data_IF_773683184761
#
_entry.id   IF_773683184761
#
_cell.length_a   1.000
_cell.length_b   1.000
_cell.length_c   1.000
_cell.angle_alpha   90.00
_cell.angle_beta   90.00
_cell.angle_gamma   90.00
#
_symmetry.space_group_name_H-M   'P 1'
#
loop_
_entity.id
_entity.type
_entity.pdbx_description
1 polymer ?
#
# COMPACT_ATOMS: atom_id res chain seq x y z
N UNK A 1 7.04 -22.71 -4.14
CA UNK A 1 6.84 -21.93 -5.27
C UNK A 1 5.95 -20.76 -4.33
N UNK A 2 6.11 -19.77 -4.29
CA UNK A 2 5.29 -18.38 -3.58
C UNK A 2 3.55 -18.67 -4.55
N UNK A 3 3.55 -19.03 -6.42
CA UNK A 3 2.93 -19.32 -6.59
C UNK A 3 1.36 -20.03 -6.20
N UNK A 4 2.33 -20.59 -5.47
CA UNK A 4 0.98 -21.88 -4.78
C UNK A 4 -0.20 -21.47 -3.99
N UNK A 5 0.45 -20.07 -3.16
CA UNK A 5 -0.11 -19.36 -2.49
C UNK A 5 -1.45 -18.51 -3.02
N UNK A 6 -0.88 -18.26 -4.15
CA UNK A 6 -2.09 -17.19 -4.65
C UNK A 6 -3.74 -17.97 -5.59
N UNK A 7 -4.02 -18.65 -4.42
CA UNK A 7 -5.11 -18.98 -4.54
C UNK A 7 -6.49 -18.24 -4.60
N UNK A 8 -6.43 -17.53 -4.11
CA UNK A 8 -7.65 -16.27 -4.39
C UNK A 8 -7.15 -15.01 -5.56
N UNK A 9 -6.14 -15.43 -6.31
CA UNK A 9 -5.66 -14.82 -7.79
C UNK A 9 -5.65 -15.57 -8.63
N UNK A 10 -6.14 -14.94 -9.77
CA UNK A 10 -5.92 -15.58 -11.44
C UNK A 10 -4.81 -14.67 -11.78
N UNK A 11 -3.56 -15.56 -12.70
CA UNK A 11 -3.03 -14.67 -13.75
C UNK A 11 -3.61 -14.58 -14.73
N UNK A 12 -3.56 -13.25 -14.73
CA UNK A 12 -3.98 -12.51 -16.00
C UNK A 12 -3.06 -12.60 -17.39
N UNK A 13 -1.87 -12.08 -16.99
CA UNK A 13 -0.69 -11.64 -18.16
C UNK A 13 0.85 -11.77 -17.26
N UNK A 14 1.66 -12.47 -17.75
CA UNK A 14 2.97 -12.80 -17.87
C UNK A 14 3.99 -12.22 -18.66
N UNK A 15 5.05 -11.17 -18.39
CA UNK A 15 5.78 -10.81 -18.75
C UNK A 15 7.17 -11.02 -18.94
N UNK A 16 7.90 -11.62 -19.49
CA UNK A 16 9.13 -11.72 -19.03
C UNK A 16 10.41 -10.64 -18.79
N UNK A 17 10.96 -9.86 -18.06
CA UNK A 17 12.36 -8.72 -18.68
C UNK A 17 13.38 -9.59 -18.25
N UNK A 18 14.45 -8.68 -18.47
CA UNK A 18 15.79 -8.76 -18.20
C UNK A 18 16.35 -9.27 -17.06
N UNK A 19 15.88 -9.16 -16.10
CA UNK A 19 15.90 -9.42 -14.65
C UNK A 19 14.99 -10.00 -13.85
N UNK A 20 13.26 -10.56 -14.28
CA UNK A 20 12.96 -10.84 -13.46
C UNK A 20 11.21 -10.89 -14.65
N UNK A 21 10.07 -10.58 -13.88
CA UNK A 21 8.40 -11.14 -14.54
C UNK A 21 8.14 -10.18 -13.85
N UNK A 22 7.27 -9.74 -14.85
CA UNK A 22 5.61 -8.74 -14.48
C UNK A 22 4.60 -9.67 -14.68
N UNK A 23 3.77 -9.91 -13.35
CA UNK A 23 2.58 -10.26 -13.81
C UNK A 23 1.49 -9.86 -13.19
N UNK A 24 0.41 -9.93 -14.31
CA UNK A 24 -1.11 -9.28 -13.78
C UNK A 24 -2.03 -10.06 -13.57
N UNK A 25 -2.36 -9.83 -11.93
CA UNK A 25 -3.09 -10.90 -11.62
C UNK A 25 -4.43 -10.67 -10.84
N UNK A 26 -5.53 -10.74 -11.47
CA UNK A 26 -7.02 -10.38 -10.56
C UNK A 26 -7.30 -11.59 -9.52
N UNK A 27 -7.82 -10.44 -8.66
CA UNK A 27 -8.18 -11.16 -7.22
C UNK A 27 -7.57 -10.30 -6.21
N UNK A 28 -8.07 -10.79 -4.60
CA UNK A 28 -7.72 -10.19 -3.69
C UNK A 28 -6.59 -10.17 -3.36
N UNK A 29 -6.03 -8.88 -3.61
CA UNK A 29 -4.32 -8.64 -2.90
C UNK A 29 -4.17 -9.29 -1.22
N UNK A 30 -5.46 -8.98 -0.78
CA UNK A 30 -4.91 -9.15 0.57
C UNK A 30 -4.44 -10.68 0.70
N UNK A 31 -4.49 -11.64 0.13
CA UNK A 31 -3.54 -13.08 0.14
C UNK A 31 -2.66 -13.11 -0.39
N UNK A 32 -2.55 -12.59 -1.12
CA UNK A 32 -0.97 -12.04 -2.40
C UNK A 32 0.09 -11.88 -1.46
N UNK A 33 1.31 -13.20 -1.28
CA UNK A 33 2.09 -13.34 -0.73
C UNK A 33 3.33 -12.51 -1.33
N UNK A 34 4.44 -11.90 -1.19
CA UNK A 34 5.23 -11.46 -1.10
C UNK A 34 6.31 -10.47 -0.43
N UNK A 35 7.36 -9.77 -0.86
CA UNK A 35 8.16 -9.13 0.39
C UNK A 35 7.75 -7.99 0.43
N UNK A 36 7.11 -7.29 -0.43
CA UNK A 36 6.82 -6.03 -0.45
C UNK A 36 5.18 -5.40 -0.85
N UNK A 37 4.54 -4.93 -0.21
CA UNK A 37 3.43 -4.90 -1.06
C UNK A 37 3.10 -3.33 -1.19
N UNK A 38 2.84 -2.79 -2.26
CA UNK A 38 2.59 -1.38 -2.23
C UNK A 38 1.31 -1.20 -2.33
N UNK A 39 0.51 -0.37 -1.43
CA UNK A 39 -1.02 0.06 -1.33
C UNK A 39 -1.11 1.50 -1.39
N UNK A 40 -2.47 1.80 -1.91
CA UNK A 40 -2.69 2.92 -2.17
C UNK A 40 -3.27 3.27 -0.42
N UNK A 41 -2.93 4.91 -0.29
CA UNK A 41 -2.91 5.61 1.05
C UNK A 41 -3.56 7.31 0.91
N UNK A 42 -4.29 7.71 2.08
CA UNK A 42 -4.28 9.31 2.14
C UNK A 42 -3.43 9.65 3.09
N UNK A 43 -3.53 11.05 2.83
CA UNK A 43 -1.88 11.97 3.04
C UNK A 43 -2.24 12.05 4.92
N UNK A 44 -3.22 11.59 5.44
CA UNK A 44 -2.99 11.26 6.84
C UNK A 44 -3.19 9.80 7.34
N UNK A 45 -3.00 8.88 6.24
CA UNK A 45 -2.35 7.24 6.44
C UNK A 45 -3.77 6.36 7.56
N UNK A 46 -4.88 7.23 7.08
CA UNK A 46 -5.78 6.79 8.41
C UNK A 46 -6.64 6.02 7.83
N UNK A 47 -6.54 5.14 7.07
CA UNK A 47 -7.11 3.51 6.64
C UNK A 47 -8.78 3.47 6.55
N UNK A 48 -9.01 4.56 5.53
CA UNK A 48 -11.19 4.82 6.05
C UNK A 48 -11.65 4.43 4.82
N UNK A 49 -10.66 3.93 3.69
CA UNK A 49 -11.67 4.22 2.38
C UNK A 49 -10.96 3.15 1.82
N UNK A 50 -11.79 2.62 1.06
CA UNK A 50 -11.39 1.58 0.17
C UNK A 50 -10.57 0.47 0.48
N UNK A 51 -9.71 0.52 -0.07
CA UNK A 51 -8.71 -0.55 -0.72
C UNK A 51 -7.90 -0.41 0.79
N UNK A 52 -7.50 0.88 1.39
CA UNK A 52 -6.63 1.16 2.33
C UNK A 52 -7.47 0.79 4.03
N UNK A 53 -8.70 0.89 3.91
CA UNK A 53 -9.34 0.20 5.23
C UNK A 53 -9.77 -1.21 5.13
N UNK A 54 -9.48 -2.10 4.02
CA UNK A 54 -9.46 -3.31 4.25
C UNK A 54 -8.51 -4.15 4.32
N UNK A 55 -7.14 -3.14 3.78
CA UNK A 55 -5.72 -3.47 4.09
C UNK A 55 -5.82 -3.65 5.56
N UNK A 56 -6.30 -2.41 6.41
CA UNK A 56 -5.95 -1.67 7.64
C UNK A 56 -6.45 -2.98 8.67
N UNK A 57 -7.57 -3.46 7.57
CA UNK A 57 -8.76 -4.58 8.75
C UNK A 57 -7.67 -5.75 9.03
N UNK A 58 -6.92 -6.44 7.56
CA UNK A 58 -6.55 -7.54 7.40
C UNK A 58 -5.43 -7.36 8.40
N UNK A 59 -4.44 -6.18 8.13
CA UNK A 59 -3.28 -6.17 8.76
C UNK A 59 -3.26 -6.36 10.27
N UNK A 60 -4.41 -5.86 10.74
CA UNK A 60 -4.49 -5.53 12.35
C UNK A 60 -4.21 -4.58 13.21
N UNK A 61 -4.45 -4.76 14.28
CA UNK A 61 -4.41 -2.86 14.91
C UNK A 61 -3.27 -2.82 14.93
N UNK A 62 -1.97 -3.54 14.62
CA UNK A 62 -0.37 -2.87 15.01
C UNK A 62 -0.35 -2.11 13.42
N UNK A 63 -0.79 -1.99 12.49
CA UNK A 63 -0.74 -1.74 11.39
C UNK A 63 -1.13 0.13 11.87
N UNK A 64 -2.42 -0.25 12.24
CA UNK A 64 -3.07 1.25 12.75
C UNK A 64 -2.05 2.32 14.00
N UNK A 65 -1.77 1.52 14.60
CA UNK A 65 -0.89 1.83 15.47
C UNK A 65 0.10 2.71 15.15
N UNK A 66 0.99 1.79 14.07
CA UNK A 66 2.25 2.03 13.61
C UNK A 66 1.60 3.45 12.49
N UNK A 67 0.58 3.69 11.62
CA UNK A 67 0.62 4.78 11.02
C UNK A 67 -0.13 5.55 12.06
N UNK A 68 -0.64 6.17 13.03
CA UNK A 68 -0.81 6.69 13.89
C UNK A 68 0.34 6.92 14.81
N UNK A 69 1.41 6.15 15.03
CA UNK A 69 2.48 7.21 15.83
C UNK A 69 3.09 7.92 14.37
N UNK A 70 3.63 7.20 13.37
CA UNK A 70 3.98 8.25 12.17
C UNK A 70 3.40 9.51 12.37
N UNK A 71 1.87 9.41 12.19
CA UNK A 71 1.17 10.57 11.88
C UNK A 71 1.86 11.61 12.88
N UNK A 72 1.98 11.15 14.02
CA UNK A 72 2.07 11.80 15.38
C UNK A 72 3.63 12.52 15.36
N UNK A 73 4.62 11.77 14.96
CA UNK A 73 6.06 11.99 14.82
C UNK A 73 6.24 13.26 13.32
N UNK A 74 5.37 13.15 12.32
CA UNK A 74 5.61 13.92 11.20
C UNK A 74 4.90 15.98 11.71
N UNK A 75 3.66 15.42 12.17
CA UNK A 75 3.56 16.49 12.75
C UNK A 75 3.73 17.49 13.64
N UNK A 76 4.62 16.42 14.64
CA UNK A 76 5.60 17.67 15.35
C UNK A 76 6.82 18.57 14.21
N UNK A 77 6.72 17.94 13.06
CA UNK A 77 7.52 18.69 11.82
C UNK A 77 6.78 19.60 11.11
N UNK A 78 5.56 19.74 11.56
CA UNK A 78 4.59 20.24 11.05
C UNK A 78 4.41 19.85 9.23
N UNK A 79 4.52 18.66 9.01
CA UNK A 79 4.64 17.85 7.80
C UNK A 79 3.23 16.84 8.06
N UNK A 80 2.94 16.69 6.69
CA UNK A 80 1.49 15.34 6.58
C UNK A 80 2.26 14.25 6.88
N UNK A 81 0.91 13.47 6.91
CA UNK A 81 1.56 11.82 7.75
C UNK A 81 2.36 11.23 6.56
N UNK A 82 1.85 11.73 5.14
CA UNK A 82 2.61 11.35 3.70
C UNK A 82 1.42 11.86 2.89
N UNK A 83 2.73 12.81 2.08
CA UNK A 83 2.11 13.69 1.24
C UNK A 83 1.18 13.41 0.13
N UNK A 84 1.08 13.88 -1.28
CA UNK A 84 1.30 13.46 -2.73
C UNK A 84 2.59 13.24 -3.21
N UNK A 85 2.19 11.94 -3.74
CA UNK A 85 4.39 11.67 -4.30
C UNK A 85 4.83 11.33 -3.10
N UNK A 86 4.53 11.48 -2.09
CA UNK A 86 5.22 10.51 -0.95
C UNK A 86 5.47 8.96 -0.53
N UNK A 87 5.99 8.30 -0.24
CA UNK A 87 5.59 7.36 0.32
C UNK A 87 6.31 6.82 1.80
N UNK A 88 5.44 6.16 2.41
CA UNK A 88 5.78 5.66 3.46
C UNK A 88 5.56 3.89 4.12
N UNK A 89 6.69 3.53 4.75
CA UNK A 89 6.67 2.11 4.72
C UNK A 89 7.12 1.77 6.63
N UNK A 90 6.16 0.57 6.34
CA UNK A 90 5.81 0.10 7.44
C UNK A 90 5.96 -1.61 7.68
N UNK A 91 5.82 -2.16 8.67
CA UNK A 91 5.61 -3.72 8.81
C UNK A 91 4.21 -3.97 8.72
N UNK A 92 4.03 -5.04 7.92
CA UNK A 92 3.03 -5.56 7.73
C UNK A 92 2.22 -6.54 8.53
N UNK A 93 2.61 -6.56 9.80
CA UNK A 93 1.99 -7.33 10.39
C UNK A 93 0.81 -8.61 10.11
N UNK A 94 -0.49 -8.52 10.04
CA UNK A 94 -0.99 -10.20 9.82
C UNK A 94 -1.06 -10.38 8.46
N UNK A 95 -0.43 -9.39 7.41
CA UNK A 95 -0.47 -9.10 5.82
C UNK A 95 0.84 -10.50 6.04
N UNK A 96 0.55 -11.45 4.81
CA UNK A 96 1.37 -12.67 4.26
C UNK A 96 2.67 -11.46 3.02
N UNK A 97 2.91 -10.11 3.29
CA UNK A 97 4.03 -9.64 2.98
C UNK A 97 4.92 -9.13 4.22
N UNK A 98 6.30 -9.06 3.75
CA UNK A 98 6.82 -8.16 4.76
C UNK A 98 6.82 -7.11 5.49
N UNK A 99 6.90 -6.24 4.59
CA UNK A 99 7.05 -4.78 4.48
C UNK A 99 5.68 -3.87 3.60
N UNK A 100 4.88 -3.18 4.40
CA UNK A 100 3.70 -2.39 3.47
C UNK A 100 4.79 -1.07 2.78
N UNK A 101 4.02 -0.67 1.74
CA UNK A 101 4.76 0.99 0.94
C UNK A 101 3.05 1.29 0.99
N UNK A 102 2.91 2.70 1.68
CA UNK A 102 1.83 3.31 1.44
C UNK A 102 2.06 4.69 0.58
N UNK A 103 1.57 4.68 -0.36
CA UNK A 103 1.84 5.60 -1.62
C UNK A 103 0.08 6.66 -1.54
N UNK A 104 0.95 8.23 -1.66
CA UNK A 104 -0.36 9.03 -1.89
C UNK A 104 -0.37 9.35 -3.35
N UNK A 105 -1.61 8.97 -4.15
CA UNK A 105 -1.36 9.71 -5.65
C UNK A 105 -1.94 10.78 -5.34
N UNK A 106 -2.13 11.28 -6.32
CA UNK A 106 -3.19 12.97 -6.97
C UNK A 106 -4.21 12.83 -6.92
N UNK A 107 -5.04 13.56 -6.56
CA UNK A 107 -6.70 13.83 -6.42
C UNK A 107 -6.85 14.52 -7.70
N UNK A 108 -7.49 13.62 -9.10
CA UNK A 108 -7.29 14.54 -10.23
C UNK A 108 -9.03 14.98 -9.97
N UNK A 109 -9.68 14.95 -9.15
CA UNK A 109 -11.17 15.29 -9.05
C UNK A 109 -11.12 17.13 -8.72
N UNK A 110 -9.80 17.18 -8.00
CA UNK A 110 -9.36 18.76 -7.92
C UNK A 110 -8.33 19.38 -8.27
N UNK A 111 -8.20 19.15 -10.15
CA UNK A 111 -6.58 19.72 -10.45
C UNK A 111 -6.33 20.48 -9.88
N UNK A 112 -4.65 20.46 -9.42
CA UNK A 112 -3.86 21.54 -9.16
C UNK A 112 -2.69 21.25 -9.50
N UNK A 113 -1.75 22.15 -9.39
CA UNK A 113 -0.87 22.04 -10.30
C UNK A 113 0.29 20.75 -9.28
N UNK A 114 0.08 20.67 -8.23
CA UNK A 114 1.08 19.75 -7.70
C UNK A 114 0.08 18.62 -8.34
N UNK A 115 -0.41 17.95 -8.65
CA UNK A 115 -1.53 16.74 -8.93
C UNK A 115 -1.01 16.64 -10.17
N UNK A 116 0.05 16.96 -10.97
CA UNK A 116 0.22 16.76 -12.79
C UNK A 116 2.06 16.86 -12.24
N UNK A 117 2.97 17.16 -11.19
CA UNK A 117 4.00 17.24 -11.51
C UNK A 117 5.18 15.87 -11.07
#
# INVERSE_FOLDING_TARGET
MASLRMLMADVVIVRECTHGQVRVLYGDIVGVEGDIMVIPANSRLAGREGLDERMQQAAGDGLREACANIAKERRKLNLQPCGVGEAVTTDAFNLPVSKLVHVVGPDCRRPTQDNFR
#
